data_IF_322986149965
#
_entry.id   IF_322986149965
#
_cell.length_a   1.000
_cell.length_b   1.000
_cell.length_c   1.000
_cell.angle_alpha   90.00
_cell.angle_beta   90.00
_cell.angle_gamma   90.00
#
_symmetry.space_group_name_H-M   'P 1'
#
loop_
_entity.id
_entity.type
_entity.pdbx_description
1 polymer ?
#
# COMPACT_ATOMS: atom_id res chain seq x y z
N UNK A 1 5.14 22.11 29.44
CA UNK A 1 6.38 21.82 30.23
C UNK A 1 6.88 22.57 31.17
N UNK A 2 6.71 23.92 30.99
CA UNK A 2 8.05 24.60 31.26
C UNK A 2 7.82 25.74 32.21
N UNK A 3 6.82 25.87 32.51
CA UNK A 3 6.17 27.41 33.75
C UNK A 3 6.17 26.48 34.92
N UNK A 4 5.61 25.40 35.19
CA UNK A 4 5.97 24.54 36.53
C UNK A 4 7.40 24.42 37.33
N UNK A 5 8.43 24.08 36.33
CA UNK A 5 9.77 23.51 36.35
C UNK A 5 10.39 24.86 37.03
N UNK A 6 10.10 25.91 36.17
CA UNK A 6 10.92 27.29 36.29
C UNK A 6 10.69 27.64 38.02
N UNK A 7 9.23 27.68 37.87
CA UNK A 7 8.67 28.23 39.33
C UNK A 7 9.41 27.39 40.60
N UNK A 8 9.77 26.55 40.15
CA UNK A 8 9.99 25.24 41.42
C UNK A 8 11.76 25.66 41.14
N UNK A 9 12.17 25.86 40.58
CA UNK A 9 13.74 26.47 40.19
C UNK A 9 13.76 27.48 41.03
N UNK A 10 13.24 28.53 40.46
CA UNK A 10 12.82 29.99 41.13
C UNK A 10 12.68 29.98 42.75
N UNK A 11 11.69 28.92 43.23
CA UNK A 11 11.17 28.75 44.83
C UNK A 11 12.91 28.48 45.25
N UNK A 12 13.74 27.45 44.95
CA UNK A 12 14.53 26.89 45.20
C UNK A 12 16.00 27.25 45.23
N UNK A 13 15.79 28.63 44.68
CA UNK A 13 16.72 29.64 44.71
C UNK A 13 16.55 31.13 45.44
N UNK A 14 15.64 31.19 45.90
CA UNK A 14 15.27 32.06 46.94
C UNK A 14 15.68 31.17 48.19
N UNK A 15 15.82 30.25 48.52
CA UNK A 15 15.57 29.17 49.38
C UNK A 15 17.11 29.51 50.00
N UNK A 16 17.79 28.94 48.37
CA UNK A 16 19.19 28.68 48.68
C UNK A 16 20.11 29.63 49.31
N UNK A 17 19.88 31.32 48.84
CA UNK A 17 20.47 32.59 49.43
C UNK A 17 19.67 32.50 51.12
N UNK A 18 19.18 31.76 51.59
CA UNK A 18 19.29 31.84 53.21
C UNK A 18 20.20 30.91 54.17
N UNK A 19 21.27 30.40 53.27
CA UNK A 19 21.42 28.71 54.19
C UNK A 19 22.85 29.53 53.85
N UNK A 20 23.92 28.51 55.05
CA UNK A 20 25.26 28.92 54.95
C UNK A 20 26.08 28.46 53.98
N UNK A 21 27.38 28.70 54.05
CA UNK A 21 28.12 29.21 52.86
C UNK A 21 28.54 27.71 51.92
N UNK A 22 28.51 26.41 52.60
CA UNK A 22 29.00 24.95 52.22
C UNK A 22 28.19 24.17 51.98
N UNK A 23 26.63 24.72 52.20
CA UNK A 23 25.73 24.17 52.14
C UNK A 23 24.51 24.85 50.66
N UNK A 24 25.02 26.09 50.43
CA UNK A 24 24.92 27.09 49.71
C UNK A 24 25.01 26.93 48.44
N UNK A 25 27.08 26.58 48.54
CA UNK A 25 27.64 26.36 47.11
C UNK A 25 27.40 24.32 46.51
N UNK A 26 26.93 24.26 47.57
CA UNK A 26 26.43 22.54 47.36
C UNK A 26 24.98 22.87 46.30
N UNK A 27 24.36 23.52 46.84
CA UNK A 27 22.83 23.49 45.96
C UNK A 27 22.88 24.38 44.83
N UNK A 28 23.89 25.39 44.81
CA UNK A 28 24.29 25.94 43.49
C UNK A 28 24.73 25.49 42.06
N UNK A 29 25.67 24.09 42.76
CA UNK A 29 25.63 23.25 41.53
C UNK A 29 24.81 22.41 41.07
N UNK A 30 23.76 22.22 42.01
CA UNK A 30 22.51 21.32 41.99
C UNK A 30 21.53 22.16 41.06
N UNK A 31 21.42 23.46 41.65
CA UNK A 31 20.44 24.68 40.64
C UNK A 31 20.93 24.56 39.19
N UNK A 32 22.58 24.54 39.08
CA UNK A 32 23.08 25.10 37.57
C UNK A 32 22.79 23.73 36.74
N UNK A 33 23.13 22.80 37.39
CA UNK A 33 22.75 21.28 36.67
C UNK A 33 21.53 20.97 36.49
N UNK A 34 20.10 21.27 37.43
CA UNK A 34 18.75 20.91 36.71
C UNK A 34 18.50 22.45 35.84
N UNK A 35 18.91 24.16 35.58
CA UNK A 35 18.92 24.68 34.41
C UNK A 35 19.31 24.13 33.18
N UNK A 36 20.94 23.57 33.10
CA UNK A 36 21.21 22.47 32.12
C UNK A 36 20.42 22.05 31.54
N UNK A 37 19.81 20.97 32.10
CA UNK A 37 19.16 19.55 32.17
C UNK A 37 17.71 20.60 31.67
N UNK A 38 17.02 21.17 31.97
CA UNK A 38 15.96 22.21 31.45
C UNK A 38 15.94 22.61 30.02
N UNK A 39 16.80 23.53 30.04
CA UNK A 39 17.40 23.99 28.99
C UNK A 39 17.90 23.34 27.96
N UNK A 40 18.43 21.81 28.32
CA UNK A 40 18.35 20.82 26.76
C UNK A 40 16.97 20.56 26.49
N UNK A 41 15.90 19.82 27.72
CA UNK A 41 15.08 19.48 27.17
C UNK A 41 14.06 20.17 26.71
N UNK A 42 13.99 21.78 26.76
CA UNK A 42 13.24 22.87 26.22
C UNK A 42 13.55 22.66 24.54
N UNK A 43 15.41 22.31 23.95
CA UNK A 43 15.31 22.23 22.51
C UNK A 43 14.88 21.05 21.96
N UNK A 44 15.36 19.81 22.53
CA UNK A 44 14.36 18.66 22.43
C UNK A 44 12.88 19.19 21.88
N UNK A 45 12.23 19.18 22.89
CA UNK A 45 10.96 19.78 22.64
C UNK A 45 10.62 20.57 21.38
N UNK A 46 11.62 21.60 21.05
CA UNK A 46 11.53 22.51 20.46
C UNK A 46 11.49 21.52 19.13
N UNK A 47 12.63 20.92 18.96
CA UNK A 47 13.00 20.38 17.68
C UNK A 47 11.63 19.18 17.20
N UNK A 48 11.43 18.63 18.45
CA UNK A 48 10.18 17.65 18.20
C UNK A 48 9.32 17.95 17.83
N UNK A 49 8.68 19.35 17.96
CA UNK A 49 7.79 20.40 17.60
C UNK A 49 7.83 20.90 16.02
N UNK A 50 9.18 21.29 15.70
CA UNK A 50 9.28 21.47 14.44
C UNK A 50 9.08 20.54 13.86
N UNK A 51 9.54 19.51 13.97
CA UNK A 51 9.05 18.18 13.29
C UNK A 51 8.15 17.58 13.07
N UNK A 52 7.11 17.33 14.32
CA UNK A 52 5.22 17.60 13.64
C UNK A 52 5.27 18.67 12.83
N UNK A 53 5.18 19.81 13.30
CA UNK A 53 5.12 20.51 12.20
C UNK A 53 5.31 20.25 10.64
N UNK A 54 6.68 19.62 10.17
CA UNK A 54 7.01 19.17 8.96
C UNK A 54 6.12 18.35 8.68
N UNK A 55 5.60 17.35 9.88
CA UNK A 55 5.23 16.15 9.13
C UNK A 55 3.48 16.19 9.05
N UNK A 56 3.06 17.35 9.30
CA UNK A 56 1.76 18.02 9.15
C UNK A 56 1.76 18.48 8.01
N UNK A 57 2.92 19.39 7.25
CA UNK A 57 2.80 19.79 6.25
C UNK A 57 2.84 18.75 5.12
N UNK A 58 3.71 17.69 5.58
CA UNK A 58 4.00 16.57 4.59
C UNK A 58 2.62 15.84 4.14
N UNK A 59 2.04 15.41 4.99
CA UNK A 59 0.90 14.83 5.10
C UNK A 59 -0.40 15.72 4.05
N UNK A 60 0.33 17.15 4.49
CA UNK A 60 -1.04 18.11 3.99
C UNK A 60 -1.13 18.21 2.44
N UNK A 61 0.60 18.00 2.09
CA UNK A 61 0.97 17.68 0.43
C UNK A 61 0.33 16.45 -0.19
N UNK A 62 0.22 15.70 0.72
CA UNK A 62 0.04 13.75 -0.18
C UNK A 62 -1.81 14.20 0.09
N UNK A 63 -2.10 14.71 1.26
CA UNK A 63 -3.77 14.17 0.88
C UNK A 63 -4.16 15.33 -0.34
N UNK A 64 -3.54 16.15 -0.90
CA UNK A 64 -3.90 16.51 -1.77
C UNK A 64 -3.65 16.04 -3.09
N UNK A 65 -2.49 15.84 -3.24
CA UNK A 65 -1.94 14.85 -4.05
C UNK A 65 -2.48 13.56 -4.59
N UNK A 66 -3.49 12.71 -3.35
CA UNK A 66 -4.49 11.83 -3.57
C UNK A 66 -5.58 12.51 -4.03
N UNK A 67 -6.21 13.49 -3.65
CA UNK A 67 -7.17 14.43 -4.20
C UNK A 67 -7.24 14.52 -5.50
N UNK A 68 -6.06 15.07 -6.37
CA UNK A 68 -6.17 15.08 -7.77
C UNK A 68 -6.03 13.92 -8.68
N UNK A 69 -5.52 12.43 -7.87
CA UNK A 69 -5.03 10.97 -8.25
C UNK A 69 -6.71 10.77 -8.37
N UNK A 70 -7.42 10.93 -7.50
CA UNK A 70 -9.00 10.51 -7.67
C UNK A 70 -10.18 10.93 -8.41
N UNK A 71 -9.77 12.84 -8.98
CA UNK A 71 -10.19 12.89 -9.77
C UNK A 71 -9.91 12.76 -11.27
N UNK A 72 -8.39 12.98 -11.28
CA UNK A 72 -8.33 11.79 -12.53
C UNK A 72 -8.76 10.49 -13.18
N UNK A 73 -8.24 9.74 -11.73
CA UNK A 73 -8.99 8.29 -12.32
C UNK A 73 -10.48 8.71 -12.66
N UNK A 74 -11.60 9.12 -12.07
CA UNK A 74 -13.17 9.48 -12.24
C UNK A 74 -13.42 10.02 -14.06
N UNK A 75 -11.93 10.66 -14.41
CA UNK A 75 -11.75 10.98 -15.92
C UNK A 75 -11.70 9.83 -16.74
N UNK A 76 -10.71 9.06 -16.12
CA UNK A 76 -10.38 7.50 -16.65
C UNK A 76 -11.45 6.82 -16.90
N UNK A 77 -12.12 6.72 -15.59
CA UNK A 77 -14.08 5.67 -16.19
C UNK A 77 -14.55 6.58 -16.70
N UNK A 78 -14.53 7.83 -17.10
CA UNK A 78 -15.45 8.57 -17.95
C UNK A 78 -15.08 8.15 -19.63
N UNK A 79 -13.69 8.20 -19.56
CA UNK A 79 -13.03 8.29 -21.14
C UNK A 79 -13.16 6.88 -21.50
N UNK A 80 -13.36 5.73 -20.24
CA UNK A 80 -13.37 4.43 -20.63
C UNK A 80 -14.29 4.21 -20.81
N UNK A 81 -16.20 4.63 -20.38
CA UNK A 81 -17.48 4.99 -21.26
C UNK A 81 -17.74 4.73 -22.48
N UNK A 82 -16.81 6.08 -22.90
CA UNK A 82 -16.78 6.74 -24.38
C UNK A 82 -16.38 6.01 -25.19
N UNK A 83 -14.89 5.70 -24.58
CA UNK A 83 -14.13 4.39 -25.78
C UNK A 83 -15.27 3.10 -26.08
N UNK A 84 -15.83 2.82 -24.76
CA UNK A 84 -16.35 1.44 -25.24
C UNK A 84 -18.04 1.56 -26.50
N UNK A 85 -18.35 2.83 -25.75
CA UNK A 85 -19.38 3.36 -26.66
C UNK A 85 -18.86 3.26 -28.59
N UNK A 86 -17.81 4.17 -28.47
CA UNK A 86 -17.20 4.40 -29.96
C UNK A 86 -16.90 2.90 -30.38
N UNK A 87 -16.54 2.20 -29.65
CA UNK A 87 -15.81 0.50 -30.09
C UNK A 87 -17.46 -0.08 -30.40
N UNK A 88 -18.55 0.08 -30.25
CA UNK A 88 -19.86 -0.62 -29.85
C UNK A 88 -20.46 -0.02 -31.01
N UNK A 89 -20.19 0.94 -31.46
CA UNK A 89 -20.55 2.10 -32.84
C UNK A 89 -19.96 1.61 -34.41
N UNK A 90 -18.71 1.27 -34.43
CA UNK A 90 -17.82 0.73 -34.81
C UNK A 90 -18.39 -0.65 -35.57
N UNK A 91 -18.08 -1.77 -34.39
CA UNK A 91 -18.76 -3.17 -34.60
C UNK A 91 -19.72 -3.52 -34.41
N UNK A 92 -20.60 -2.74 -33.96
CA UNK A 92 -21.90 -3.49 -33.84
C UNK A 92 -22.00 -3.45 -32.62
N UNK A 93 -23.74 -4.06 -32.06
CA UNK A 93 -23.70 -5.02 -31.39
C UNK A 93 -24.50 -6.38 -31.60
N UNK A 94 -24.95 -7.12 -30.71
CA UNK A 94 -25.28 -8.32 -31.25
C UNK A 94 -26.85 -8.41 -31.97
N UNK A 95 -27.40 -6.73 -31.81
CA UNK A 95 -28.94 -6.54 -32.33
C UNK A 95 -28.49 -5.60 -33.51
N UNK A 96 -27.00 -4.95 -33.28
CA UNK A 96 -27.41 -3.56 -34.54
C UNK A 96 -25.93 -3.71 -35.19
N UNK A 97 -25.47 -3.75 -36.66
CA UNK A 97 -24.87 -3.94 -37.47
C UNK A 97 -23.81 -2.82 -36.88
N UNK A 98 -22.79 -2.97 -36.75
CA UNK A 98 -21.76 -2.08 -36.94
C UNK A 98 -21.41 -1.40 -38.17
N UNK A 99 -20.51 0.10 -38.21
CA UNK A 99 -19.97 0.66 -39.65
C UNK A 99 -19.60 -0.03 -40.44
N UNK A 100 -18.47 -1.16 -39.94
CA UNK A 100 -17.85 -1.86 -40.38
C UNK A 100 -18.43 -2.98 -41.29
N UNK A 101 -19.59 -3.27 -40.70
CA UNK A 101 -20.64 -4.19 -41.33
C UNK A 101 -21.14 -3.89 -42.10
N UNK A 102 -21.75 -2.31 -41.70
CA UNK A 102 -22.40 -1.83 -43.40
C UNK A 102 -21.64 -1.46 -44.09
N UNK A 103 -20.69 -1.14 -44.11
CA UNK A 103 -19.40 -0.53 -44.82
C UNK A 103 -18.95 -2.07 -46.08
N UNK A 104 -18.87 -3.07 -44.98
CA UNK A 104 -18.55 -4.39 -45.68
C UNK A 104 -19.99 -4.85 -46.76
N UNK A 105 -20.65 -5.20 -46.34
CA UNK A 105 -22.40 -5.25 -47.28
C UNK A 105 -22.68 -4.31 -48.24
N UNK A 106 -22.25 -2.60 -48.13
CA UNK A 106 -22.43 -1.97 -49.11
C UNK A 106 -21.49 -2.30 -50.29
N UNK A 107 -20.03 -2.46 -49.91
CA UNK A 107 -18.86 -2.87 -50.88
C UNK A 107 -19.25 -4.22 -51.51
N UNK A 108 -19.80 -5.36 -50.65
CA UNK A 108 -20.31 -6.53 -51.59
C UNK A 108 -21.13 -6.56 -52.21
N UNK A 109 -22.51 -5.41 -51.80
CA UNK A 109 -23.19 -4.85 -53.02
C UNK A 109 -22.57 -4.65 -53.91
N UNK A 110 -22.01 -3.70 -54.17
CA UNK A 110 -21.18 -3.00 -54.80
C UNK A 110 -20.10 -3.67 -55.98
N UNK A 111 -19.55 -4.81 -55.44
CA UNK A 111 -18.80 -6.08 -56.34
C UNK A 111 -19.83 -6.67 -57.15
N UNK A 112 -21.09 -7.02 -56.78
CA UNK A 112 -21.82 -7.46 -57.71
C UNK A 112 -22.94 -6.72 -58.41
N UNK A 113 -22.55 -5.20 -58.39
CA UNK A 113 -23.04 -4.12 -59.64
C UNK A 113 -21.91 -3.95 -60.18
N UNK A 114 -20.60 -4.34 -60.26
CA UNK A 114 -19.76 -4.35 -61.11
C UNK A 114 -19.55 -5.24 -62.59
N UNK A 115 -21.05 -5.76 -62.57
CA UNK A 115 -21.28 -6.32 -63.71
C UNK A 115 -22.69 -5.55 -64.49
N UNK A 116 -22.76 -4.49 -64.16
CA UNK A 116 -23.64 -3.45 -64.82
C UNK A 116 -22.53 -2.17 -65.33
N UNK A 117 -21.35 -2.11 -66.43
CA UNK A 117 -20.98 -1.27 -67.21
C UNK A 117 -21.88 -0.42 -67.20
N UNK A 118 -21.68 1.39 -67.11
CA UNK A 118 -22.46 2.39 -67.37
C UNK A 118 -23.36 2.73 -66.15
N UNK A 119 -22.96 3.48 -64.84
CA UNK A 119 -23.23 4.83 -65.35
C UNK A 119 -23.15 5.36 -63.92
N UNK A 120 -22.30 7.16 -64.14
CA UNK A 120 -21.76 8.16 -63.63
C UNK A 120 -21.96 7.58 -62.40
N UNK A 121 -20.71 8.03 -61.49
CA UNK A 121 -20.73 8.72 -60.43
C UNK A 121 -19.53 8.49 -59.55
N UNK A 122 -18.13 9.07 -59.73
CA UNK A 122 -17.48 8.97 -58.20
C UNK A 122 -16.71 10.59 -58.66
N UNK A 123 -17.51 11.88 -58.71
CA UNK A 123 -16.92 13.48 -57.82
C UNK A 123 -16.53 13.29 -56.29
N UNK A 124 -15.81 12.49 -56.20
CA UNK A 124 -15.76 12.52 -54.44
C UNK A 124 -13.80 12.66 -54.19
N UNK A 125 -13.12 13.22 -55.28
CA UNK A 125 -11.61 13.56 -54.68
C UNK A 125 -11.64 15.14 -55.04
N UNK A 126 -12.21 16.16 -54.79
CA UNK A 126 -11.94 17.28 -54.89
C UNK A 126 -12.49 17.88 -53.52
N UNK A 127 -11.86 17.86 -52.23
CA UNK A 127 -12.22 18.34 -51.16
C UNK A 127 -12.21 18.39 -49.96
N UNK A 128 -10.96 17.68 -50.16
CA UNK A 128 -10.10 17.79 -48.34
C UNK A 128 -9.07 19.27 -48.87
N UNK A 129 -9.80 20.28 -48.39
CA UNK A 129 -8.92 21.51 -47.69
C UNK A 129 -7.64 20.91 -47.25
N UNK A 130 -6.73 21.79 -47.64
CA UNK A 130 -5.36 21.27 -47.04
C UNK A 130 -5.10 21.78 -45.58
N UNK A 131 -6.23 22.62 -44.96
CA UNK A 131 -6.16 22.68 -44.28
C UNK A 131 -6.96 21.59 -42.91
N UNK A 132 -7.73 20.84 -43.21
CA UNK A 132 -8.44 19.52 -42.65
C UNK A 132 -7.28 18.15 -42.73
N UNK A 133 -6.50 18.50 -43.55
CA UNK A 133 -5.77 17.45 -43.52
C UNK A 133 -4.68 18.00 -42.46
N UNK A 134 -4.03 19.39 -42.20
CA UNK A 134 -3.04 19.99 -41.01
C UNK A 134 -3.82 19.42 -39.44
N UNK A 135 -4.89 19.58 -39.84
CA UNK A 135 -5.95 19.54 -38.51
C UNK A 135 -6.08 18.16 -38.16
N UNK A 136 -5.93 17.27 -38.66
CA UNK A 136 -6.18 15.59 -38.59
C UNK A 136 -4.75 15.25 -38.35
N UNK A 137 -3.68 15.76 -39.36
CA UNK A 137 -1.93 15.16 -38.57
C UNK A 137 -1.89 15.88 -37.21
N UNK A 138 -2.26 17.26 -36.96
CA UNK A 138 -2.29 17.56 -35.69
C UNK A 138 -2.88 16.97 -34.12
N UNK A 139 -4.50 16.38 -34.52
CA UNK A 139 -4.58 15.29 -33.61
C UNK A 139 -4.42 14.54 -33.61
N UNK A 140 -3.54 13.67 -34.26
CA UNK A 140 -2.67 12.61 -34.61
C UNK A 140 -1.85 12.63 -33.58
N UNK A 141 -1.05 13.74 -33.78
CA UNK A 141 0.31 13.89 -33.09
C UNK A 141 -0.45 13.99 -31.40
N UNK A 142 -1.03 14.72 -30.84
CA UNK A 142 -1.65 14.90 -29.69
C UNK A 142 -1.99 13.52 -29.35
N UNK A 143 -2.60 12.56 -30.01
CA UNK A 143 -3.09 11.31 -29.84
C UNK A 143 -2.19 10.50 -29.15
N UNK A 144 -0.98 10.59 -30.22
CA UNK A 144 0.01 9.89 -30.27
C UNK A 144 0.92 10.56 -28.50
N UNK A 145 1.04 11.68 -28.35
CA UNK A 145 1.74 12.29 -27.47
C UNK A 145 0.54 11.96 -25.77
N UNK A 146 -0.38 11.40 -26.33
CA UNK A 146 -1.14 11.31 -25.05
C UNK A 146 -1.16 9.86 -24.68
N UNK A 147 -1.25 9.02 -25.86
CA UNK A 147 -0.82 7.40 -26.13
C UNK A 147 0.61 7.20 -25.47
N UNK A 148 1.61 7.88 -25.27
CA UNK A 148 2.43 7.78 -24.91
C UNK A 148 2.64 7.78 -23.17
N UNK A 149 2.45 9.35 -22.92
CA UNK A 149 1.87 9.84 -21.44
C UNK A 149 1.08 8.53 -20.82
N UNK A 150 0.23 7.92 -21.16
CA UNK A 150 -0.58 6.69 -20.77
C UNK A 150 0.31 5.62 -20.72
N UNK A 151 1.31 5.17 -21.51
CA UNK A 151 1.65 3.92 -21.75
C UNK A 151 2.91 4.36 -20.25
N UNK A 152 3.43 5.19 -20.15
CA UNK A 152 4.44 5.57 -19.03
C UNK A 152 3.82 5.29 -17.30
N UNK A 153 2.07 6.22 -17.67
CA UNK A 153 1.42 5.86 -16.13
C UNK A 153 0.95 4.51 -15.85
N UNK A 154 0.39 3.67 -17.19
CA UNK A 154 -0.24 2.16 -17.11
C UNK A 154 0.82 1.37 -18.08
N UNK A 155 2.19 1.69 -17.29
CA UNK A 155 3.27 0.45 -17.36
C UNK A 155 2.41 -0.65 -16.68
N UNK A 156 2.31 -2.26 -17.22
CA UNK A 156 1.70 -3.26 -16.57
C UNK A 156 2.27 -3.26 -15.51
N UNK A 157 3.73 -3.13 -14.93
CA UNK A 157 4.33 -3.34 -13.73
C UNK A 157 4.32 -2.61 -12.91
N UNK A 158 3.64 -1.30 -13.11
CA UNK A 158 3.52 -0.69 -11.50
C UNK A 158 2.00 -0.95 -11.33
N UNK A 159 0.99 -1.20 -12.50
CA UNK A 159 -0.40 -1.72 -11.59
C UNK A 159 -0.29 -3.20 -10.87
N UNK A 160 0.69 -4.08 -11.89
CA UNK A 160 0.78 -5.75 -10.89
C UNK A 160 1.88 -5.46 -9.54
N UNK A 161 2.46 -4.46 -9.29
CA UNK A 161 3.25 -4.12 -8.59
C UNK A 161 2.66 -3.38 -6.90
N UNK A 162 1.32 -2.27 -7.41
CA UNK A 162 0.20 -1.71 -6.94
C UNK A 162 -0.27 -2.90 -5.82
N UNK A 163 -0.99 -3.84 -6.76
CA UNK A 163 -1.97 -4.98 -6.70
C UNK A 163 -0.97 -6.30 -5.87
N UNK A 164 0.04 -6.24 -5.67
CA UNK A 164 0.86 -6.95 -4.77
C UNK A 164 1.21 -6.56 -3.63
N UNK A 165 1.22 -5.02 -3.29
CA UNK A 165 1.38 -4.55 -2.27
C UNK A 165 0.08 -4.26 -1.65
N UNK A 166 -0.99 -4.19 -2.30
CA UNK A 166 -2.32 -3.65 -1.65
C UNK A 166 -2.69 -5.49 -1.20
N UNK A 167 -2.30 -6.01 -2.32
CA UNK A 167 -3.05 -7.85 -1.47
C UNK A 167 -1.83 -7.84 -0.15
N UNK A 168 -0.43 -7.85 -0.27
CA UNK A 168 0.04 -7.59 0.77
C UNK A 168 -0.14 -7.43 2.38
N UNK A 169 -0.52 -5.69 1.84
CA UNK A 169 -0.93 -4.91 3.52
C UNK A 169 -2.63 -5.77 3.89
N UNK A 170 -3.64 -6.12 3.32
CA UNK A 170 -4.58 -7.13 3.47
C UNK A 170 -4.58 -7.94 4.19
N UNK A 171 -3.09 -8.98 3.88
CA UNK A 171 -2.92 -10.39 4.73
C UNK A 171 -2.16 -9.89 5.84
N UNK A 172 -1.51 -8.58 5.64
CA UNK A 172 -0.64 -8.53 6.92
C UNK A 172 -1.54 -8.09 7.90
N UNK A 173 -2.97 -7.51 7.55
CA UNK A 173 -3.95 -7.12 8.50
C UNK A 173 -4.80 -8.10 9.07
N UNK A 174 -5.11 -8.53 7.80
CA UNK A 174 -5.69 -9.98 8.35
C UNK A 174 -5.06 -11.15 9.24
N UNK A 175 -3.77 -11.06 9.12
CA UNK A 175 -2.88 -11.91 10.31
C UNK A 175 -3.44 -11.12 11.68
N UNK A 176 -2.85 -9.95 11.32
CA UNK A 176 -3.14 -9.27 12.72
C UNK A 176 -4.03 -9.69 13.42
N UNK A 177 -4.95 -9.21 12.92
CA UNK A 177 -6.75 -9.47 13.54
C UNK A 177 -6.86 -10.91 14.24
N UNK A 178 -6.20 -11.59 13.46
CA UNK A 178 -5.95 -13.33 13.66
C UNK A 178 -5.27 -13.28 14.89
N UNK A 179 -4.11 -12.56 14.97
CA UNK A 179 -3.43 -13.24 16.26
C UNK A 179 -3.97 -11.85 17.78
N UNK A 180 -4.45 -11.03 17.63
CA UNK A 180 -5.52 -10.52 18.58
C UNK A 180 -6.26 -11.39 19.04
N UNK A 181 -7.39 -11.91 17.98
CA UNK A 181 -8.62 -13.13 18.41
C UNK A 181 -7.54 -14.02 19.02
N UNK A 182 -6.41 -14.31 18.79
CA UNK A 182 -6.03 -15.76 19.35
C UNK A 182 -5.70 -15.57 21.14
N UNK A 183 -5.17 -14.53 20.85
CA UNK A 183 -4.35 -13.73 22.35
C UNK A 183 -6.08 -13.53 23.10
N UNK A 184 -6.90 -12.85 22.38
CA UNK A 184 -8.41 -12.59 23.25
C UNK A 184 -9.21 -14.34 24.02
N UNK A 185 -8.82 -15.09 22.93
CA UNK A 185 -9.16 -16.82 23.09
C UNK A 185 -8.11 -17.14 24.09
N UNK A 186 -7.28 -16.94 24.00
CA UNK A 186 -6.20 -17.59 25.68
C UNK A 186 -6.89 -16.74 26.18
N UNK A 187 -6.97 -15.47 26.76
CA UNK A 187 -7.41 -15.26 27.92
C UNK A 187 -8.39 -15.04 28.63
N UNK A 188 -9.46 -15.73 27.88
CA UNK A 188 -10.85 -16.35 27.90
C UNK A 188 -10.29 -17.76 28.65
N UNK A 189 -9.84 -18.45 27.69
CA UNK A 189 -9.46 -20.01 28.06
C UNK A 189 -8.44 -19.88 29.69
N UNK A 190 -7.63 -18.38 29.64
CA UNK A 190 -6.84 -18.39 30.78
C UNK A 190 -7.69 -18.28 32.20
N UNK A 191 -8.75 -17.33 32.33
CA UNK A 191 -10.11 -16.96 32.92
C UNK A 191 -10.61 -18.36 33.83
N UNK A 192 -11.59 -19.33 32.66
CA UNK A 192 -12.27 -20.54 32.61
C UNK A 192 -10.96 -21.76 33.31
N UNK A 193 -10.20 -21.73 33.40
CA UNK A 193 -9.10 -22.44 33.48
C UNK A 193 -8.58 -22.12 35.57
N UNK A 194 -8.67 -20.84 35.36
CA UNK A 194 -8.16 -20.58 37.14
C UNK A 194 -9.75 -20.85 37.67
N UNK A 195 -10.82 -19.91 37.21
CA UNK A 195 -12.11 -19.89 38.09
C UNK A 195 -13.01 -21.60 38.01
N UNK A 196 -12.87 -22.25 36.62
CA UNK A 196 -13.75 -23.39 36.85
C UNK A 196 -13.26 -24.53 37.34
N UNK A 197 -12.15 -24.65 36.31
CA UNK A 197 -11.49 -25.89 36.99
C UNK A 197 -10.58 -25.82 38.22
N UNK A 198 -11.33 -26.33 39.36
CA UNK A 198 -10.41 -26.70 40.50
C UNK A 198 -9.69 -27.76 40.75
N UNK A 199 -9.78 -28.94 39.88
CA UNK A 199 -9.12 -30.27 40.13
C UNK A 199 -7.50 -30.31 39.24
N UNK A 200 -7.41 -29.34 38.88
CA UNK A 200 -5.75 -29.06 37.49
C UNK A 200 -4.94 -28.22 39.16
N UNK A 201 -4.06 -28.68 39.11
CA UNK A 201 -2.52 -27.94 40.17
C UNK A 201 -2.60 -26.34 39.32
N UNK A 202 -2.12 -25.30 40.19
CA UNK A 202 -2.16 -24.31 39.57
C UNK A 202 -1.35 -23.58 38.56
N UNK A 203 0.62 -24.56 39.32
CA UNK A 203 1.23 -24.57 38.47
C UNK A 203 0.71 -25.25 37.05
N UNK A 204 0.02 -25.92 36.14
CA UNK A 204 -0.18 -26.27 35.36
C UNK A 204 -1.34 -25.63 34.68
N UNK A 205 -2.05 -24.80 35.09
CA UNK A 205 -2.79 -23.82 34.66
C UNK A 205 -1.51 -22.76 33.87
N UNK A 206 -1.10 -22.17 35.00
CA UNK A 206 0.50 -21.18 34.47
C UNK A 206 0.81 -21.80 33.53
N UNK A 207 1.69 -23.60 33.46
CA UNK A 207 2.03 -24.21 32.16
C UNK A 207 1.57 -23.83 31.02
N UNK A 208 0.31 -24.28 30.91
CA UNK A 208 -0.20 -24.48 29.66
C UNK A 208 -0.76 -23.16 29.29
N UNK A 209 -1.24 -22.27 29.88
CA UNK A 209 -1.67 -20.85 29.94
C UNK A 209 -0.01 -20.41 29.16
N UNK A 210 1.04 -20.21 29.59
CA UNK A 210 1.98 -19.83 28.60
C UNK A 210 2.30 -20.46 27.36
N UNK A 211 2.71 -21.61 27.18
CA UNK A 211 2.94 -22.40 26.73
C UNK A 211 1.72 -21.96 24.88
N UNK A 212 0.68 -22.24 25.82
CA UNK A 212 -0.30 -21.78 24.73
C UNK A 212 -0.13 -19.92 24.01
N UNK A 213 0.37 -18.96 25.02
CA UNK A 213 0.96 -17.53 24.73
C UNK A 213 2.16 -17.89 23.97
N UNK A 214 3.13 -18.91 23.81
CA UNK A 214 4.16 -18.87 23.28
C UNK A 214 4.30 -19.52 21.86
N UNK A 215 3.03 -20.07 21.69
CA UNK A 215 2.63 -21.01 20.53
C UNK A 215 2.82 -20.39 19.53
N UNK A 216 2.33 -18.55 18.75
CA UNK A 216 2.49 -18.30 17.32
C UNK A 216 4.46 -18.49 17.11
N UNK A 217 4.91 -17.93 18.52
CA UNK A 217 6.06 -17.35 17.96
C UNK A 217 7.02 -18.84 17.69
N UNK A 218 6.58 -20.25 18.09
CA UNK A 218 7.00 -21.52 17.89
C UNK A 218 6.93 -22.53 17.13
N UNK A 219 5.37 -22.09 16.49
CA UNK A 219 4.75 -23.01 15.81
C UNK A 219 5.28 -22.68 13.94
N UNK A 220 5.51 -21.63 13.66
CA UNK A 220 7.00 -21.66 12.28
C UNK A 220 7.89 -22.64 12.55
N UNK A 221 8.28 -22.43 13.53
CA UNK A 221 10.01 -23.48 13.45
C UNK A 221 9.21 -24.87 13.85
N UNK A 222 8.32 -25.69 14.71
CA UNK A 222 7.70 -26.67 14.30
C UNK A 222 7.15 -27.20 12.95
N UNK A 223 6.59 -25.99 12.49
CA UNK A 223 5.96 -26.41 11.22
C UNK A 223 7.30 -26.91 10.27
N UNK A 224 8.06 -25.94 10.16
CA UNK A 224 9.44 -26.29 9.17
C UNK A 224 9.94 -27.42 9.73
N UNK A 225 10.13 -27.73 10.66
CA UNK A 225 11.16 -29.14 10.85
C UNK A 225 10.21 -30.15 10.67
N UNK A 226 8.93 -30.62 10.98
CA UNK A 226 8.01 -31.47 10.11
C UNK A 226 7.61 -31.59 8.79
N UNK A 227 8.08 -30.48 8.07
CA UNK A 227 7.89 -30.12 6.98
C UNK A 227 9.27 -30.89 6.07
N UNK A 228 10.59 -30.28 6.75
CA UNK A 228 11.83 -30.78 6.71
C UNK A 228 11.99 -32.06 6.95
N UNK A 229 11.42 -32.80 7.93
CA UNK A 229 11.68 -33.96 8.20
C UNK A 229 10.32 -34.86 6.96
N UNK A 230 9.32 -34.82 6.91
CA UNK A 230 8.45 -35.15 6.21
C UNK A 230 8.49 -35.32 4.75
N UNK A 231 9.14 -34.23 4.27
CA UNK A 231 9.96 -34.20 3.10
C UNK A 231 11.75 -34.64 2.65
N UNK A 232 12.35 -34.85 3.65
CA UNK A 232 13.19 -35.99 4.11
C UNK A 232 13.17 -37.82 3.59
N UNK A 233 11.97 -38.08 4.49
CA UNK A 233 11.56 -39.22 4.73
C UNK A 233 10.65 -39.33 3.06
N UNK A 234 10.11 -38.46 2.32
CA UNK A 234 9.62 -38.73 0.95
C UNK A 234 10.59 -39.38 0.15
N UNK A 235 11.64 -37.94 -0.01
CA UNK A 235 12.82 -38.08 -0.83
C UNK A 235 13.50 -39.34 -0.72
N UNK A 236 13.49 -39.48 0.83
CA UNK A 236 14.48 -41.06 1.23
C UNK A 236 13.88 -42.14 0.32
N UNK A 237 12.33 -42.80 0.22
CA UNK A 237 11.43 -43.48 -0.14
C UNK A 237 11.53 -43.69 -1.74
N UNK A 238 11.43 -42.23 -2.16
CA UNK A 238 11.30 -42.08 -3.05
C UNK A 238 12.45 -42.24 -3.97
N UNK A 239 13.62 -41.84 -3.38
CA UNK A 239 15.02 -41.80 -3.95
C UNK A 239 15.06 -40.65 -4.77
N UNK A 240 14.62 -39.44 -4.63
CA UNK A 240 14.90 -38.33 -5.09
C UNK A 240 15.51 -37.52 -4.40
N UNK A 241 16.79 -36.80 -5.41
CA UNK A 241 17.64 -35.47 -4.35
C UNK A 241 16.34 -34.86 -3.39
N UNK A 242 17.44 -34.62 -2.18
CA UNK A 242 16.51 -34.06 -1.88
C UNK A 242 17.18 -32.21 -1.63
N UNK A 243 16.40 -31.82 -2.07
CA UNK A 243 16.23 -30.07 -2.46
C UNK A 243 15.41 -29.39 -2.12
N UNK A 244 16.11 -28.05 -0.81
CA UNK A 244 15.38 -26.95 -0.04
C UNK A 244 15.45 -25.84 -0.72
N UNK A 245 16.27 -25.43 -2.32
CA UNK A 245 15.90 -24.34 -2.86
C UNK A 245 14.65 -24.39 -3.44
N UNK A 246 13.49 -24.93 -3.66
CA UNK A 246 12.22 -24.98 -3.88
C UNK A 246 11.42 -24.99 -2.82
N UNK A 247 11.80 -24.66 -1.59
CA UNK A 247 10.73 -24.30 -0.21
C UNK A 247 10.67 -22.95 -0.26
N UNK A 248 9.33 -22.51 0.28
CA UNK A 248 8.61 -21.31 0.48
C UNK A 248 9.28 -20.06 -0.27
N UNK A 249 9.73 -19.97 -1.40
CA UNK A 249 10.42 -19.40 -2.36
C UNK A 249 11.33 -18.08 -1.59
N UNK A 250 11.67 -18.86 -0.50
CA UNK A 250 13.23 -17.92 -0.33
C UNK A 250 14.24 -18.72 -1.04
N UNK A 251 14.62 -18.25 -2.09
CA UNK A 251 15.62 -18.30 -2.73
C UNK A 251 16.84 -18.33 -1.88
N UNK A 252 17.96 -19.00 -0.81
CA UNK A 252 19.08 -18.63 -0.17
C UNK A 252 20.08 -18.52 -1.39
N UNK A 253 19.59 -17.30 -2.28
CA UNK A 253 20.80 -17.04 -3.19
C UNK A 253 21.83 -16.82 -2.47
N UNK A 254 22.94 -17.70 -2.08
CA UNK A 254 24.13 -17.36 -1.63
C UNK A 254 24.77 -15.93 -2.27
N UNK A 255 24.84 -14.99 -1.23
CA UNK A 255 25.89 -13.90 -1.94
C UNK A 255 26.92 -13.64 -1.05
#
# INVERSE_FOLDING_TARGET
MTSLDRYQIEQIKNITNLLPGNERNTLRNIIENMDKKIKSRERDYNDLNKECSNLYDEYKKLEKKVSQMMLNKNKVDEISKEKDFYKQQLNGTESEPGFIKLLAEKNNNLENFNNINNIEGMSIIEGITTKELGDVINENKLLESQIQKNQNNYSADDTQVFYKQQQFYRQQNFNFFLIILFYFLILILGIYLFFFKNNMSIYFKIFITILLAIYPFIIEIIEFFVYFALYYVYALINGVPFDLGNYYGFTFTDK
#
